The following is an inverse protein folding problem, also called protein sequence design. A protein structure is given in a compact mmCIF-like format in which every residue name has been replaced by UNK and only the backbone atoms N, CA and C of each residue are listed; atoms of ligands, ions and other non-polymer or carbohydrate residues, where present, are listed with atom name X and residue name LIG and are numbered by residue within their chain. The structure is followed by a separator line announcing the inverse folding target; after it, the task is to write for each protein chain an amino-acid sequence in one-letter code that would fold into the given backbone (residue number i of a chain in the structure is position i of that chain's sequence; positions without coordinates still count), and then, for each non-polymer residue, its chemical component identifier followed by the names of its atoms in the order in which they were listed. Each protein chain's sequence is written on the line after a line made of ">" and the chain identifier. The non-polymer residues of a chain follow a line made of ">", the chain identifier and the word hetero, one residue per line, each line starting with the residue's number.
data_IF_545641364578
#
_entry.id   IF_545641364578
#
_cell.length_a   1.000
_cell.length_b   1.000
_cell.length_c   1.000
_cell.angle_alpha   90.00
_cell.angle_beta   90.00
_cell.angle_gamma   90.00
#
_symmetry.space_group_name_H-M   'P 1'
#
loop_
_entity.id
_entity.type
_entity.pdbx_description
1 polymer ?
#
# COMPACT_ATOMS: atom_id res chain seq x y z
N UNK A 1 -23.22 6.37 0.74
CA UNK A 1 -22.47 5.23 0.69
C UNK A 1 -20.90 5.35 -0.20
N UNK A 2 -19.93 6.37 0.60
CA UNK A 2 -18.69 6.53 -0.44
C UNK A 2 -18.15 5.22 -1.25
N UNK A 3 -18.14 5.09 -2.00
CA UNK A 3 -17.67 4.29 -2.70
C UNK A 3 -16.04 4.50 -2.96
N UNK A 4 -15.60 2.95 -2.63
CA UNK A 4 -14.01 3.21 -2.52
C UNK A 4 -13.51 2.68 -4.10
N UNK A 5 -12.74 3.10 -4.84
CA UNK A 5 -12.86 3.31 -5.92
C UNK A 5 -11.06 2.13 -5.68
N UNK A 6 -10.62 2.41 -5.08
CA UNK A 6 -8.88 1.62 -4.78
C UNK A 6 -9.35 -0.30 -4.70
N UNK A 7 -10.51 -0.27 -4.43
CA UNK A 7 -10.37 -1.44 -3.60
C UNK A 7 -10.80 -2.48 -5.15
N UNK A 8 -11.21 -1.97 -6.20
CA UNK A 8 -11.54 -2.84 -7.73
C UNK A 8 -10.12 -2.85 -8.23
N UNK A 9 -9.44 -1.50 -8.18
CA UNK A 9 -8.08 -1.06 -8.58
C UNK A 9 -7.34 -1.90 -7.88
N UNK A 10 -6.96 -2.13 -6.57
CA UNK A 10 -6.01 -2.94 -5.92
C UNK A 10 -6.54 -4.68 -6.81
N UNK A 11 -7.84 -5.28 -6.81
CA UNK A 11 -7.98 -6.60 -7.03
C UNK A 11 -6.92 -6.81 -8.38
N UNK A 12 -7.78 -5.81 -9.38
CA UNK A 12 -7.24 -5.89 -11.32
C UNK A 12 -5.40 -5.49 -10.69
N UNK A 13 -4.91 -4.92 -10.41
CA UNK A 13 -2.85 -4.80 -10.00
C UNK A 13 -3.01 -6.20 -9.80
N UNK A 14 -3.18 -6.97 -8.63
CA UNK A 14 -2.75 -8.35 -8.07
C UNK A 14 -3.12 -9.04 -9.19
N UNK A 15 -4.32 -9.11 -9.67
CA UNK A 15 -4.93 -10.30 -10.44
C UNK A 15 -3.98 -10.55 -12.12
N UNK A 16 -4.94 -9.01 -12.55
CA UNK A 16 -4.84 -8.98 -14.08
C UNK A 16 -3.05 -8.55 -14.26
N UNK A 17 -2.16 -7.56 -13.57
CA UNK A 17 -1.48 -7.37 -13.97
C UNK A 17 -0.56 -7.83 -13.35
N UNK A 18 -0.35 -8.09 -11.75
CA UNK A 18 0.86 -8.67 -11.93
C UNK A 18 0.85 -10.11 -11.41
N UNK A 19 0.17 -10.89 -11.86
CA UNK A 19 -0.54 -12.66 -12.12
C UNK A 19 -0.50 -12.64 -13.93
N UNK A 20 -1.21 -12.31 -13.88
CA UNK A 20 -1.48 -11.95 -15.55
C UNK A 20 -0.41 -11.51 -16.62
N UNK A 21 -0.38 -9.80 -16.59
CA UNK A 21 0.66 -9.58 -17.52
C UNK A 21 1.84 -9.71 -17.23
N UNK A 22 2.78 -9.20 -15.76
CA UNK A 22 3.83 -9.26 -15.06
C UNK A 22 4.73 -10.74 -14.87
N UNK A 23 3.98 -11.95 -14.85
CA UNK A 23 4.49 -12.95 -14.56
C UNK A 23 4.97 -12.97 -13.21
N UNK A 24 4.87 -11.61 -12.21
CA UNK A 24 5.43 -11.39 -10.94
C UNK A 24 5.74 -13.01 -10.17
N UNK A 25 6.86 -12.96 -9.65
CA UNK A 25 7.38 -13.92 -8.71
C UNK A 25 6.19 -14.13 -7.41
N UNK A 26 5.80 -15.04 -6.95
CA UNK A 26 5.37 -15.06 -5.35
C UNK A 26 5.76 -14.25 -4.37
N UNK A 27 7.29 -14.02 -4.86
CA UNK A 27 7.90 -13.20 -3.50
C UNK A 27 7.64 -11.78 -3.96
N UNK A 28 7.32 -11.48 -5.32
CA UNK A 28 7.43 -9.85 -6.02
C UNK A 28 5.67 -9.61 -5.39
N UNK A 29 5.43 -10.84 -5.81
CA UNK A 29 3.37 -10.91 -5.31
C UNK A 29 3.07 -10.15 -3.76
N UNK A 30 3.92 -11.33 -3.16
CA UNK A 30 3.89 -10.93 -1.45
C UNK A 30 4.47 -9.53 -1.06
N UNK A 31 5.11 -9.40 -1.65
CA UNK A 31 6.13 -7.64 -1.12
C UNK A 31 4.92 -6.66 -1.68
N UNK A 32 4.22 -6.43 -3.16
CA UNK A 32 2.87 -5.62 -3.02
C UNK A 32 2.29 -5.51 -2.36
N UNK A 33 1.74 -6.72 -1.54
CA UNK A 33 0.68 -7.37 -0.92
C UNK A 33 1.11 -6.53 0.58
N UNK A 34 2.87 -6.80 1.32
CA UNK A 34 2.56 -6.28 2.36
C UNK A 34 2.86 -4.62 2.50
N UNK A 35 3.25 -4.42 0.84
CA UNK A 35 3.50 -2.78 0.58
C UNK A 35 2.07 -2.19 1.36
N UNK A 36 0.90 -2.97 0.20
CA UNK A 36 0.08 -2.06 0.29
C UNK A 36 -0.55 -2.36 2.08
N UNK A 37 -0.35 -3.27 2.55
CA UNK A 37 -1.55 -3.78 3.80
C UNK A 37 -0.57 -2.88 4.56
N UNK A 38 0.43 -2.27 4.60
CA UNK A 38 1.20 -0.98 5.68
C UNK A 38 1.04 0.18 5.06
N UNK A 39 0.54 0.32 3.93
CA UNK A 39 -0.47 1.83 4.07
C UNK A 39 -2.02 1.72 4.50
N UNK A 40 -2.85 0.89 4.41
CA UNK A 40 -3.91 0.32 4.32
C UNK A 40 -3.73 0.63 6.20
N UNK A 41 -3.21 -0.58 6.68
CA UNK A 41 -2.98 -0.33 8.18
C UNK A 41 -2.52 1.40 8.96
N UNK A 42 -1.51 1.85 8.35
CA UNK A 42 -1.29 3.17 8.25
C UNK A 42 -2.72 4.14 8.32
N UNK A 43 -3.33 4.62 7.31
CA UNK A 43 -4.43 5.16 7.35
C UNK A 43 -5.51 4.94 8.53
N UNK A 44 -5.54 3.88 8.64
CA UNK A 44 -6.76 3.25 9.61
C UNK A 44 -6.46 3.74 11.12
N UNK A 45 -4.88 3.93 11.37
CA UNK A 45 -4.19 4.50 12.60
C UNK A 45 -4.45 5.44 12.61
N UNK A 46 -3.82 6.35 11.88
CA UNK A 46 -3.73 7.91 11.45
C UNK A 46 -5.46 8.66 11.20
N UNK A 47 -6.08 8.08 10.46
CA UNK A 47 -7.45 8.96 10.53
C UNK A 47 -8.75 8.11 10.77
N UNK A 48 -8.39 6.98 11.16
CA UNK A 48 -9.52 6.11 11.43
C UNK A 48 -10.64 5.76 10.70
N UNK A 49 -9.87 5.69 9.02
CA UNK A 49 -10.55 5.02 8.25
C UNK A 49 -10.18 3.68 8.21
N UNK A 50 -11.86 2.74 8.01
CA UNK A 50 -11.37 1.23 7.49
C UNK A 50 -10.87 0.78 6.45
N UNK A 51 -10.26 -0.26 6.44
CA UNK A 51 -8.98 0.00 5.48
C UNK A 51 -10.17 -0.22 3.85
N UNK A 52 -11.99 -1.05 4.20
CA UNK A 52 -12.52 -0.84 3.17
C UNK A 52 -13.12 0.10 2.56
N UNK A 53 -12.76 0.94 3.26
CA UNK A 53 -13.79 2.43 3.31
C UNK A 53 -12.22 3.50 2.58
N UNK A 54 -10.87 2.88 2.81
CA UNK A 54 -9.91 4.09 2.18
C UNK A 54 -9.90 3.99 0.58
N UNK A 55 -10.14 4.97 0.24
CA UNK A 55 -9.43 5.51 -1.04
C UNK A 55 -8.79 6.21 -1.79
N UNK A 56 -8.17 6.67 -3.05
CA UNK A 56 -7.16 7.23 -3.53
C UNK A 56 -7.11 8.77 -2.77
N UNK A 57 -8.16 9.34 -2.29
CA UNK A 57 -8.12 10.78 -1.83
C UNK A 57 -6.85 10.66 -0.77
N UNK A 58 -7.48 9.37 0.10
CA UNK A 58 -6.89 9.08 1.61
C UNK A 58 -5.32 9.32 1.53
N UNK A 59 -4.85 8.82 0.23
CA UNK A 59 -2.95 8.41 -0.12
C UNK A 59 -2.68 9.46 -0.69
N UNK A 60 -3.07 10.74 -0.97
CA UNK A 60 -2.15 11.98 -1.48
C UNK A 60 -0.44 11.57 -1.28
N UNK A 61 0.44 12.24 -1.82
CA UNK A 61 2.08 12.12 -1.70
C UNK A 61 2.39 12.38 -0.76
N UNK A 62 1.47 13.27 0.56
CA UNK A 62 1.43 14.03 1.57
C UNK A 62 1.68 12.67 2.88
N UNK A 63 0.73 11.90 2.46
CA UNK A 63 0.68 10.41 3.46
C UNK A 63 1.19 9.58 3.08
N UNK A 64 1.81 9.43 1.90
CA UNK A 64 2.83 8.75 1.04
C UNK A 64 3.91 8.83 2.03
N UNK A 65 4.47 9.85 2.04
CA UNK A 65 5.92 10.17 2.59
C UNK A 65 6.00 9.88 4.17
N UNK A 66 4.57 10.51 4.64
CA UNK A 66 4.22 9.94 5.83
C UNK A 66 4.61 8.72 6.43
N UNK A 67 3.63 7.69 5.52
CA UNK A 67 4.01 6.42 6.13
C UNK A 67 5.75 6.14 5.70
N UNK A 68 5.67 6.18 4.43
CA UNK A 68 7.85 5.96 4.15
C UNK A 68 8.45 6.75 5.88
N UNK A 69 8.18 8.25 6.42
CA UNK A 69 8.91 8.30 7.75
C UNK A 69 8.67 7.35 9.14
N UNK A 70 7.17 6.61 8.60
CA UNK A 70 6.94 6.33 9.89
C UNK A 70 7.62 4.54 9.90
N UNK A 71 7.75 4.39 8.72
CA UNK A 71 8.56 2.62 8.65
C UNK A 71 9.92 3.07 8.82
N UNK A 72 10.74 3.81 8.92
CA UNK A 72 12.07 4.02 8.78
C UNK A 72 11.99 4.55 10.27
N UNK A 73 10.97 5.67 10.97
CA UNK A 73 11.32 5.88 12.62
C UNK A 73 10.60 4.87 13.26
N UNK A 74 9.40 4.86 13.63
CA UNK A 74 8.94 3.62 14.27
C UNK A 74 9.11 2.04 14.04
N UNK A 75 9.18 1.99 12.95
CA UNK A 75 9.33 0.25 12.52
C UNK A 75 11.07 -0.16 12.54
N UNK A 76 11.57 0.79 13.07
CA UNK A 76 13.44 0.90 12.41
C UNK A 76 13.85 0.14 11.33
N UNK A 77 13.07 0.13 10.16
CA UNK A 77 13.40 -0.20 8.81
C UNK A 77 14.78 0.75 8.12
N UNK A 78 15.55 -0.08 7.43
CA UNK A 78 16.54 0.43 6.97
C UNK A 78 16.20 1.59 5.84
N UNK A 79 16.68 2.57 5.13
CA UNK A 79 16.68 3.56 4.03
C UNK A 79 16.46 2.90 2.78
N UNK A 80 17.37 1.45 2.71
CA UNK A 80 17.03 0.72 1.36
C UNK A 80 15.56 -0.27 1.69
N UNK A 81 15.25 -0.70 2.50
CA UNK A 81 13.92 -1.32 2.36
C UNK A 81 13.23 -0.56 2.33
N UNK A 82 13.08 0.85 3.10
CA UNK A 82 12.13 1.85 2.84
C UNK A 82 11.77 1.69 1.65
N UNK A 83 13.33 2.08 0.71
CA UNK A 83 13.18 2.74 -1.22
C UNK A 83 12.71 1.34 -1.47
N UNK A 84 12.69 0.24 -1.23
CA UNK A 84 11.69 -1.28 -1.46
C UNK A 84 10.26 -0.97 -1.72
N UNK A 85 9.70 -0.17 -0.65
CA UNK A 85 8.43 -0.03 -0.54
C UNK A 85 7.61 1.16 -1.40
N UNK A 86 8.85 2.17 -1.97
CA UNK A 86 8.34 3.47 -2.72
C UNK A 86 8.53 2.89 -3.94
N UNK A 87 9.18 1.90 -4.55
CA UNK A 87 9.17 1.60 -5.91
C UNK A 87 8.17 0.93 -6.68
#
# INVERSE_FOLDING_TARGET
>A
MVMSHISPELQAFFTSYLVGQRDASPHTISSYRDTWKLRLTYVQEQAGITPTAVDFTNLPSKTITAILQHLEQDRGNSPATRNSRLA
#
